data_IF_465994540214
#
_entry.id   IF_465994540214
#
_cell.length_a   1.000
_cell.length_b   1.000
_cell.length_c   1.000
_cell.angle_alpha   90.00
_cell.angle_beta   90.00
_cell.angle_gamma   90.00
#
_symmetry.space_group_name_H-M   'P 1'
#
loop_
_entity.id
_entity.type
_entity.pdbx_description
1 polymer ?
#
# COMPACT_ATOMS: atom_id res chain seq x y z
N UNK A 1 21.44 -4.67 -10.70
CA UNK A 1 19.83 -3.40 -10.17
C UNK A 1 20.23 -2.87 -11.49
N UNK A 2 19.56 -2.73 -12.92
CA UNK A 2 19.39 -2.03 -13.60
C UNK A 2 18.73 -0.17 -12.60
N UNK A 3 19.38 0.59 -12.85
CA UNK A 3 18.73 1.69 -12.45
C UNK A 3 17.44 2.09 -13.36
N UNK A 4 15.66 2.37 -12.94
CA UNK A 4 14.77 2.82 -13.78
C UNK A 4 15.16 4.65 -13.58
N UNK A 5 15.42 4.94 -14.89
CA UNK A 5 15.30 6.44 -15.02
C UNK A 5 14.30 6.92 -14.94
N UNK A 6 13.51 8.47 -14.17
CA UNK A 6 12.19 8.34 -14.19
C UNK A 6 12.61 10.10 -13.24
N UNK A 7 11.36 10.20 -13.27
CA UNK A 7 11.68 11.71 -12.54
C UNK A 7 10.17 11.87 -11.67
N UNK A 8 10.24 12.70 -11.03
CA UNK A 8 8.57 12.97 -10.33
C UNK A 8 7.78 12.98 -11.16
N UNK A 9 8.03 14.10 -11.85
CA UNK A 9 6.90 14.50 -13.21
C UNK A 9 6.51 13.63 -13.88
N UNK A 10 7.16 12.85 -14.49
CA UNK A 10 6.91 11.38 -14.55
C UNK A 10 6.11 10.43 -14.57
N UNK A 11 6.40 10.40 -12.50
CA UNK A 11 5.49 8.90 -11.68
C UNK A 11 4.40 9.75 -11.66
N UNK A 12 4.29 11.38 -11.45
CA UNK A 12 2.61 11.56 -11.51
C UNK A 12 1.97 12.02 -12.42
N UNK A 13 2.58 11.89 -14.00
CA UNK A 13 1.84 12.23 -14.91
C UNK A 13 0.95 10.62 -15.15
N UNK A 14 2.00 9.37 -14.91
CA UNK A 14 1.80 8.44 -14.75
C UNK A 14 0.65 7.81 -14.38
N UNK A 15 0.41 8.02 -12.91
CA UNK A 15 -0.34 8.10 -11.50
C UNK A 15 -1.43 8.57 -12.39
N UNK A 16 -1.43 9.99 -12.30
CA UNK A 16 -2.70 11.05 -12.94
C UNK A 16 -3.05 10.29 -13.91
N UNK A 17 -3.14 9.63 -14.97
CA UNK A 17 -3.42 8.90 -16.39
C UNK A 17 -4.17 7.62 -15.92
N UNK A 18 -3.42 6.75 -14.63
CA UNK A 18 -4.02 5.88 -14.17
C UNK A 18 -5.52 5.41 -13.67
N UNK A 19 -5.62 6.78 -12.41
CA UNK A 19 -6.37 7.64 -12.36
C UNK A 19 -7.68 7.96 -12.91
N UNK A 20 -7.05 8.43 -13.60
CA UNK A 20 -7.77 8.92 -15.26
C UNK A 20 -8.76 8.00 -15.62
N UNK A 21 -8.16 6.90 -15.83
CA UNK A 21 -8.24 5.96 -16.87
C UNK A 21 -8.98 4.36 -16.10
N UNK A 22 -8.87 4.75 -14.33
CA UNK A 22 -9.90 3.82 -13.78
C UNK A 22 -10.83 4.50 -12.80
N UNK A 23 -11.12 5.67 -12.68
CA UNK A 23 -12.11 6.25 -12.11
C UNK A 23 -13.09 5.84 -11.73
N UNK A 24 -13.47 4.59 -12.05
CA UNK A 24 -14.76 4.56 -11.57
C UNK A 24 -14.76 2.85 -10.77
N UNK A 25 -13.23 2.56 -10.47
CA UNK A 25 -12.93 1.61 -10.37
C UNK A 25 -12.33 1.70 -8.46
N UNK A 26 -12.81 0.17 -7.71
CA UNK A 26 -11.78 -0.01 -6.60
C UNK A 26 -11.21 -0.57 -6.61
N UNK A 27 -10.02 -0.01 -5.79
CA UNK A 27 -8.67 -0.07 -5.97
C UNK A 27 -8.30 -1.92 -4.98
N UNK A 28 -7.94 -2.44 -5.76
CA UNK A 28 -7.67 -4.21 -4.65
C UNK A 28 -7.58 -3.81 -3.11
N UNK A 29 -6.74 -3.17 -3.00
CA UNK A 29 -6.14 -2.30 -1.39
C UNK A 29 -7.55 -2.05 -0.64
N UNK A 30 -8.53 -1.34 -1.17
CA UNK A 30 -9.61 -0.89 -0.90
C UNK A 30 -10.93 -2.01 -0.54
N UNK A 31 -10.87 -3.19 -2.02
CA UNK A 31 -11.34 -4.24 -1.60
C UNK A 31 -11.22 -5.09 -0.19
N UNK A 32 -9.86 -5.22 -0.30
CA UNK A 32 -9.23 -6.00 0.72
C UNK A 32 -9.72 -5.48 2.28
N UNK A 33 -9.53 -4.10 2.56
CA UNK A 33 -9.78 -3.08 3.49
C UNK A 33 -11.27 -3.32 3.59
N UNK A 34 -12.09 -3.62 2.54
CA UNK A 34 -14.13 -3.70 2.82
C UNK A 34 -13.96 -5.30 3.18
N UNK A 35 -13.73 -5.86 2.44
CA UNK A 35 -13.57 -7.24 3.16
C UNK A 35 -12.87 -7.84 4.56
N UNK A 36 -12.76 -7.35 4.98
CA UNK A 36 -11.87 -7.26 6.40
C UNK A 36 -10.21 -8.52 6.42
N UNK A 37 -9.63 -8.69 5.04
CA UNK A 37 -8.48 -9.09 4.70
C UNK A 37 -7.39 -8.75 4.63
N UNK A 38 -6.38 -9.35 4.65
CA UNK A 38 -4.39 -8.81 4.78
C UNK A 38 -4.77 -8.18 3.63
N UNK A 39 -4.08 -6.94 3.07
CA UNK A 39 -3.74 -6.23 2.04
C UNK A 39 -2.10 -6.50 1.81
N UNK A 40 -2.10 -5.79 0.74
CA UNK A 40 -0.41 -6.45 0.00
C UNK A 40 0.22 -5.34 0.48
N UNK A 41 0.21 -4.51 1.30
CA UNK A 41 0.60 -2.69 1.80
C UNK A 41 1.98 -3.34 2.24
N UNK A 42 2.77 -4.80 2.78
CA UNK A 42 3.63 -5.12 3.46
C UNK A 42 4.43 -4.78 1.66
N UNK A 43 4.30 -5.24 0.52
CA UNK A 43 5.08 -5.93 -0.58
C UNK A 43 5.01 -4.54 -1.46
N UNK A 44 3.95 -3.57 -1.02
CA UNK A 44 4.35 -2.17 -1.93
C UNK A 44 4.76 -1.07 -1.62
N UNK A 45 4.04 -0.33 -0.03
CA UNK A 45 4.76 0.48 0.57
C UNK A 45 5.74 -0.03 1.47
N UNK A 46 5.58 -0.94 2.49
CA UNK A 46 6.88 -1.86 3.10
C UNK A 46 7.96 -2.41 2.18
N UNK A 47 7.55 -2.63 1.01
CA UNK A 47 9.07 -2.62 0.21
C UNK A 47 9.83 -1.39 -0.05
N UNK A 48 8.87 -0.12 -0.23
CA UNK A 48 9.29 1.00 -0.41
C UNK A 48 10.13 1.75 0.69
N UNK A 49 9.78 1.85 2.08
CA UNK A 49 9.80 1.87 3.24
C UNK A 49 11.66 1.04 3.39
N UNK A 50 11.61 -0.07 2.87
CA UNK A 50 13.12 -0.90 3.17
C UNK A 50 13.80 -0.60 2.46
N UNK A 51 14.07 -0.20 1.17
CA UNK A 51 14.52 0.68 0.25
C UNK A 51 14.86 1.87 0.58
N UNK A 52 13.79 2.55 0.60
CA UNK A 52 14.65 4.21 1.19
C UNK A 52 15.30 3.99 2.18
N UNK A 53 14.70 2.87 3.57
CA UNK A 53 15.84 3.42 4.74
C UNK A 53 17.47 2.27 4.06
N UNK A 54 17.60 1.69 3.28
CA UNK A 54 18.87 0.88 2.94
C UNK A 54 19.45 1.88 2.01
N UNK A 55 19.07 2.98 1.41
CA UNK A 55 19.27 4.15 0.54
C UNK A 55 19.96 5.63 1.67
N UNK A 56 19.22 5.25 2.87
CA UNK A 56 19.40 7.16 3.77
C UNK A 56 18.22 7.71 3.13
N UNK A 57 17.28 7.53 2.52
CA UNK A 57 16.69 8.26 2.14
C UNK A 57 15.22 8.23 2.88
N UNK A 58 14.74 9.33 3.09
CA UNK A 58 13.73 9.72 3.94
C UNK A 58 12.48 10.33 3.64
N UNK A 59 11.51 9.19 3.65
CA UNK A 59 10.37 9.12 3.20
C UNK A 59 8.91 9.37 3.88
N UNK A 60 8.95 10.14 4.93
CA UNK A 60 7.96 10.54 5.87
C UNK A 60 6.12 10.08 5.51
N UNK A 61 5.89 10.21 4.32
CA UNK A 61 4.51 10.45 3.93
C UNK A 61 4.28 8.72 3.22
N UNK A 62 5.21 8.26 2.81
CA UNK A 62 5.01 6.52 2.87
C UNK A 62 4.80 6.02 3.93
N UNK A 63 6.18 6.25 5.28
CA UNK A 63 5.74 5.53 5.90
C UNK A 63 4.07 5.96 7.11
N UNK A 64 4.21 7.37 6.83
CA UNK A 64 2.38 7.48 7.55
C UNK A 64 1.01 6.71 6.81
N UNK A 65 1.37 7.02 5.33
CA UNK A 65 0.58 5.81 4.92
C UNK A 65 0.07 4.68 5.21
N UNK A 66 1.70 4.33 5.19
CA UNK A 66 1.96 2.80 5.61
C UNK A 66 1.60 2.12 7.14
N UNK A 67 1.39 3.18 7.92
CA UNK A 67 1.06 2.93 9.22
C UNK A 67 -0.48 3.11 9.56
N UNK A 68 -1.20 3.63 8.67
CA UNK A 68 -2.84 4.23 8.71
C UNK A 68 -3.29 2.70 8.00
N UNK A 69 -2.74 1.91 7.17
CA UNK A 69 -3.36 1.01 6.63
C UNK A 69 -2.99 -0.26 7.98
N UNK A 70 -2.10 -0.53 8.08
CA UNK A 70 -1.31 -1.46 9.24
C UNK A 70 -2.37 -1.21 10.21
N UNK A 71 -2.81 0.39 10.59
CA UNK A 71 -3.81 0.16 11.91
C UNK A 71 -5.53 0.23 11.26
N UNK A 72 -5.58 0.16 9.96
CA UNK A 72 -6.86 -0.03 10.13
C UNK A 72 -7.33 -1.82 9.47
N UNK A 73 -6.10 -2.75 9.16
CA UNK A 73 -6.29 -4.37 9.39
C UNK A 73 -6.08 -4.75 10.64
N UNK A 74 -5.33 -3.99 11.74
CA UNK A 74 -5.45 -4.71 12.85
C UNK A 74 -6.57 -3.93 13.68
N UNK A 75 -7.55 -3.48 13.25
CA UNK A 75 -8.65 -2.81 13.99
C UNK A 75 -9.93 -4.07 13.26
N UNK A 76 -9.95 -4.62 12.20
CA UNK A 76 -10.76 -5.73 12.03
C UNK A 76 -10.00 -7.07 12.04
N UNK A 77 -8.99 -7.23 12.69
CA UNK A 77 -8.05 -8.90 13.10
C UNK A 77 -8.44 -8.91 14.29
N UNK A 78 -8.59 -7.79 15.46
CA UNK A 78 -8.89 -8.25 16.27
C UNK A 78 -10.36 -8.40 16.92
N UNK A 79 -11.12 -8.12 15.85
CA UNK A 79 -12.46 -8.19 15.77
C UNK A 79 -12.92 -9.92 15.13
N UNK A 80 -11.75 -10.32 14.22
CA UNK A 80 -11.81 -11.88 13.56
C UNK A 80 -11.55 -13.31 15.12
N UNK A 81 -11.34 -12.82 15.88
CA UNK A 81 -10.72 -13.51 17.08
C UNK A 81 -12.00 -14.32 17.80
N UNK A 82 -12.90 -14.65 16.93
CA UNK A 82 -14.43 -15.47 17.31
C UNK A 82 -14.40 -16.79 16.99
N UNK A 83 -13.80 -17.57 16.03
CA UNK A 83 -13.92 -18.49 15.86
C UNK A 83 -12.31 -18.83 14.65
N UNK A 84 -11.57 -19.93 14.85
CA UNK A 84 -10.65 -20.22 14.06
C UNK A 84 -11.27 -20.66 12.69
N UNK A 85 -11.00 -20.11 11.56
CA UNK A 85 -10.95 -20.52 10.05
C UNK A 85 -10.07 -21.99 9.71
N UNK A 86 -10.87 -22.51 9.20
CA UNK A 86 -9.83 -24.05 8.35
C UNK A 86 -9.24 -23.33 7.05
N UNK A 87 -8.29 -23.65 6.95
CA UNK A 87 -7.11 -23.53 5.62
C UNK A 87 -7.81 -24.61 4.84
#
# INVERSE_FOLDING_TARGET
>A
MKALHTSAEDLRYYVDQVIDSTAENISSMLQDVRALRHTEIDYITGYLLKRARAHGVAVPENARLYDLVKRKESEYERVGTGLPRPW
#
